data_IF_113991352668
#
_entry.id   IF_113991352668
#
_cell.length_a   1.000
_cell.length_b   1.000
_cell.length_c   1.000
_cell.angle_alpha   90.00
_cell.angle_beta   90.00
_cell.angle_gamma   90.00
#
_symmetry.space_group_name_H-M   'P 1'
#
loop_
_entity.id
_entity.type
_entity.pdbx_description
1 polymer ?
#
# COMPACT_ATOMS: atom_id res chain seq x y z
N UNK A 1 0.18 -15.08 -10.53
CA UNK A 1 -1.16 -14.12 -9.79
C UNK A 1 -1.26 -14.83 -8.74
N UNK A 2 -1.10 -14.25 -7.45
CA UNK A 2 -1.84 -14.99 -6.29
C UNK A 2 -3.58 -15.59 -6.48
N UNK A 3 -4.29 -16.23 -6.10
CA UNK A 3 -5.72 -16.03 -6.01
C UNK A 3 -6.38 -15.47 -4.99
N UNK A 4 -7.39 -14.50 -5.71
CA UNK A 4 -8.14 -13.99 -4.14
C UNK A 4 -8.32 -14.49 -2.78
N UNK A 5 -8.55 -15.91 -3.15
CA UNK A 5 -9.32 -16.72 -2.47
C UNK A 5 -8.17 -17.64 -1.26
N UNK A 6 -7.15 -17.63 -1.81
CA UNK A 6 -5.89 -18.23 -1.13
C UNK A 6 -5.69 -17.00 -0.14
N UNK A 7 -5.45 -15.20 -0.28
CA UNK A 7 -5.73 -13.79 0.48
C UNK A 7 -6.64 -14.18 1.45
N UNK A 8 -7.86 -14.61 1.10
CA UNK A 8 -9.02 -14.76 2.14
C UNK A 8 -9.25 -15.78 3.12
N UNK A 9 -8.31 -16.84 2.60
CA UNK A 9 -8.38 -18.19 3.69
C UNK A 9 -7.28 -17.53 4.43
N UNK A 10 -5.96 -17.29 4.30
CA UNK A 10 -5.16 -16.79 5.13
C UNK A 10 -5.00 -15.98 5.82
N UNK A 11 -5.84 -15.03 5.76
CA UNK A 11 -6.53 -13.78 6.51
C UNK A 11 -7.32 -14.40 7.66
N UNK A 12 -8.18 -15.12 7.32
CA UNK A 12 -9.27 -15.87 8.08
C UNK A 12 -9.10 -16.78 9.30
N UNK A 13 -7.53 -17.53 8.64
CA UNK A 13 -6.59 -18.31 9.34
C UNK A 13 -6.48 -17.13 10.65
N UNK A 14 -5.98 -16.29 10.35
CA UNK A 14 -5.00 -15.66 11.37
C UNK A 14 -5.97 -14.28 12.65
N UNK A 15 -7.21 -13.96 11.63
CA UNK A 15 -8.07 -13.37 12.03
C UNK A 15 -9.31 -13.60 12.61
N UNK A 16 -10.02 -14.47 12.17
CA UNK A 16 -11.22 -15.07 12.22
C UNK A 16 -12.25 -14.24 11.94
N UNK A 17 -11.96 -13.54 10.94
CA UNK A 17 -12.60 -12.57 9.92
C UNK A 17 -12.76 -12.12 8.73
N UNK A 18 -14.02 -11.98 7.84
CA UNK A 18 -14.20 -11.92 6.67
C UNK A 18 -13.64 -10.56 6.49
N UNK A 19 -12.33 -10.31 5.56
CA UNK A 19 -11.85 -8.99 5.05
C UNK A 19 -12.34 -8.29 4.01
N UNK A 20 -12.16 -7.27 3.87
CA UNK A 20 -11.82 -6.63 2.53
C UNK A 20 -10.41 -6.87 2.08
N UNK A 21 -10.55 -7.46 0.61
CA UNK A 21 -9.38 -8.03 0.05
C UNK A 21 -9.09 -6.67 -1.45
N UNK A 22 -7.73 -5.94 -1.16
CA UNK A 22 -7.36 -5.18 -2.18
C UNK A 22 -6.53 -5.34 -2.91
N UNK A 23 -6.11 -5.28 -3.90
CA UNK A 23 -4.99 -5.18 -5.17
C UNK A 23 -4.23 -4.15 -5.92
N UNK A 24 -3.34 -3.94 -5.74
CA UNK A 24 -2.24 -2.86 -6.46
C UNK A 24 -1.15 -3.65 -7.00
N UNK A 25 -1.34 -2.76 -8.53
CA UNK A 25 -0.01 -3.26 -9.10
C UNK A 25 1.44 -3.00 -9.29
N UNK A 26 2.52 -3.91 -9.22
CA UNK A 26 3.42 -3.21 -9.76
C UNK A 26 3.77 -2.07 -11.12
N UNK A 27 5.03 -1.85 -11.08
CA UNK A 27 5.14 -1.19 -12.71
C UNK A 27 6.60 -1.66 -13.07
N UNK A 28 6.77 -1.23 -14.80
CA UNK A 28 7.77 -0.90 -14.94
C UNK A 28 7.96 -0.01 -15.70
N UNK A 29 9.29 1.03 -15.88
CA UNK A 29 9.63 2.13 -16.47
C UNK A 29 10.18 1.70 -17.93
N UNK A 30 9.71 2.20 -18.99
CA UNK A 30 9.60 1.97 -19.99
C UNK A 30 10.98 2.89 -20.78
N UNK A 31 10.86 4.47 -20.19
CA UNK A 31 11.48 5.15 -20.48
C UNK A 31 11.49 6.80 -19.62
N UNK A 32 12.74 6.96 -19.32
CA UNK A 32 12.23 8.46 -18.78
C UNK A 32 13.22 8.31 -16.94
N UNK A 33 14.30 7.38 -16.66
CA UNK A 33 14.84 6.64 -15.55
C UNK A 33 15.17 8.50 -15.17
N UNK A 34 14.99 8.63 -13.91
CA UNK A 34 16.07 9.75 -12.85
C UNK A 34 14.93 11.34 -13.57
N UNK A 35 13.91 10.94 -14.06
CA UNK A 35 13.50 12.24 -14.92
C UNK A 35 12.22 12.18 -14.08
N UNK A 36 11.12 12.04 -13.09
CA UNK A 36 9.77 12.23 -12.23
C UNK A 36 10.16 13.30 -11.41
N UNK A 37 11.26 13.66 -10.96
CA UNK A 37 11.72 13.96 -9.87
C UNK A 37 12.74 15.45 -10.25
N UNK A 38 12.85 15.25 -11.71
CA UNK A 38 13.52 16.76 -12.14
C UNK A 38 12.63 17.07 -14.02
N UNK A 39 11.29 17.24 -12.94
CA UNK A 39 10.72 17.90 -14.57
C UNK A 39 10.56 17.09 -15.31
N UNK A 40 10.82 15.70 -15.88
CA UNK A 40 11.27 15.00 -17.05
C UNK A 40 9.89 14.36 -17.16
N UNK A 41 9.72 13.70 -18.52
CA UNK A 41 8.67 13.23 -18.99
C UNK A 41 9.09 11.23 -18.23
N UNK A 42 7.93 10.47 -18.01
CA UNK A 42 8.47 9.42 -17.81
C UNK A 42 7.06 8.17 -18.84
N UNK A 43 7.26 6.98 -18.29
CA UNK A 43 6.68 6.41 -19.12
C UNK A 43 6.41 4.97 -18.87
N UNK A 44 5.48 4.88 -17.36
CA UNK A 44 5.05 3.56 -16.58
C UNK A 44 4.40 2.79 -16.96
N UNK A 45 4.43 1.88 -16.78
CA UNK A 45 3.16 0.70 -17.12
C UNK A 45 3.03 -0.23 -15.83
N UNK A 46 1.75 -0.40 -15.95
CA UNK A 46 1.31 -1.20 -14.76
C UNK A 46 1.30 -2.65 -15.03
N UNK A 47 2.19 -4.09 -14.58
CA UNK A 47 2.42 -5.29 -14.72
C UNK A 47 1.48 -5.90 -14.01
N UNK A 48 1.62 -7.27 -14.29
CA UNK A 48 0.29 -8.57 -13.60
C UNK A 48 0.94 -9.03 -12.49
N UNK A 49 1.84 -8.19 -11.74
CA UNK A 49 1.84 -9.06 -10.52
C UNK A 49 1.48 -7.79 -9.88
N UNK A 50 0.89 -8.20 -8.88
CA UNK A 50 0.39 -7.29 -7.52
C UNK A 50 0.93 -7.58 -5.97
N UNK A 51 0.46 -6.52 -5.55
CA UNK A 51 0.40 -7.03 -4.09
C UNK A 51 -1.00 -6.99 -3.69
N UNK A 52 -1.27 -7.73 -2.57
CA UNK A 52 -2.48 -7.82 -2.15
C UNK A 52 -2.84 -7.15 -0.87
N UNK A 53 -3.39 -6.34 0.14
CA UNK A 53 -3.61 -6.38 1.01
C UNK A 53 -5.35 -6.80 1.96
N UNK A 54 -5.61 -7.37 2.79
CA UNK A 54 -6.68 -8.03 3.17
C UNK A 54 -6.69 -7.21 4.86
N UNK A 55 -8.12 -6.36 4.75
CA UNK A 55 -8.21 -6.10 6.20
C UNK A 55 -9.48 -5.84 6.61
N UNK A 56 -9.66 -6.34 8.08
CA UNK A 56 -11.08 -5.85 8.95
C UNK A 56 -11.07 -5.04 9.90
N UNK A 57 -12.32 -4.37 10.41
CA UNK A 57 -12.27 -3.62 11.55
C UNK A 57 -11.94 -4.47 13.07
N UNK A 58 -11.20 -3.92 13.75
CA UNK A 58 -11.16 -4.23 15.21
C UNK A 58 -12.03 -3.17 15.76
N UNK A 59 -12.52 -3.60 17.13
CA UNK A 59 -13.09 -3.14 17.95
C UNK A 59 -12.11 -2.65 19.26
N UNK A 60 -11.25 -2.66 19.16
CA UNK A 60 -10.07 -1.89 19.97
C UNK A 60 -9.54 -0.91 19.10
N UNK A 61 -8.70 0.29 19.57
CA UNK A 61 -7.63 0.96 18.65
C UNK A 61 -6.69 0.10 18.13
N UNK A 62 -5.74 -1.10 18.48
CA UNK A 62 -4.64 -1.22 17.77
C UNK A 62 -4.72 -2.04 16.40
N UNK A 63 -3.74 -1.96 15.73
CA UNK A 63 -3.41 -1.71 14.65
C UNK A 63 -2.50 -3.48 14.56
N UNK A 64 -2.85 -4.14 13.66
CA UNK A 64 -2.66 -5.50 13.84
C UNK A 64 -2.20 -6.00 12.31
N UNK A 65 -0.68 -6.29 12.33
CA UNK A 65 -0.16 -6.03 10.72
C UNK A 65 0.38 -7.75 10.96
N UNK A 66 0.18 -8.38 9.76
CA UNK A 66 1.15 -9.40 9.27
C UNK A 66 1.45 -9.30 7.34
N UNK A 67 2.97 -9.87 7.50
CA UNK A 67 3.65 -9.33 6.09
C UNK A 67 4.13 -11.06 5.98
N UNK A 68 2.98 -11.72 4.92
CA UNK A 68 3.62 -13.03 4.12
C UNK A 68 5.01 -13.21 4.06
N UNK A 69 5.81 -12.32 3.40
CA UNK A 69 6.93 -12.30 2.74
C UNK A 69 8.16 -12.60 3.99
N UNK A 70 7.82 -11.99 5.11
CA UNK A 70 8.64 -11.85 6.25
C UNK A 70 8.46 -12.75 7.44
N UNK A 71 6.75 -13.64 7.19
CA UNK A 71 6.38 -14.71 8.26
C UNK A 71 6.01 -14.08 9.75
N UNK A 72 6.05 -12.31 9.16
CA UNK A 72 6.20 -11.32 11.05
C UNK A 72 4.90 -10.53 11.01
N UNK A 73 4.80 -10.47 12.12
CA UNK A 73 3.74 -9.48 12.87
C UNK A 73 4.66 -8.15 13.41
N UNK A 74 3.71 -6.86 13.34
CA UNK A 74 3.75 -5.88 14.43
C UNK A 74 2.02 -5.59 14.59
N UNK A 75 1.92 -4.89 15.79
CA UNK A 75 1.08 -4.47 16.53
C UNK A 75 1.66 -3.24 17.54
N UNK A 76 0.88 -2.03 17.13
CA UNK A 76 1.01 -0.77 17.57
C UNK A 76 -0.30 -0.43 17.90
N UNK A 77 -0.42 0.38 19.10
CA UNK A 77 -2.20 1.03 19.00
C UNK A 77 -2.07 2.74 18.32
N UNK A 78 -3.12 2.74 17.81
CA UNK A 78 -3.53 3.71 16.90
C UNK A 78 -2.89 5.18 16.83
N UNK A 79 -2.68 5.61 18.09
CA UNK A 79 -2.52 6.76 19.21
C UNK A 79 -0.96 6.98 19.17
N UNK A 80 0.06 5.50 18.93
CA UNK A 80 1.27 5.35 19.06
C UNK A 80 1.92 5.36 17.86
N UNK A 81 1.47 5.09 17.13
CA UNK A 81 2.29 5.30 15.59
C UNK A 81 3.22 5.92 15.48
N UNK A 82 4.96 5.26 14.74
CA UNK A 82 5.71 5.85 14.71
C UNK A 82 6.45 4.69 14.01
N UNK A 83 7.59 5.88 13.52
CA UNK A 83 8.47 4.84 12.42
C UNK A 83 9.03 3.52 13.41
N UNK A 84 9.21 1.96 12.60
CA UNK A 84 9.34 0.83 12.85
C UNK A 84 10.89 0.65 12.89
N UNK A 85 11.13 0.05 13.71
CA UNK A 85 12.91 -0.48 13.23
C UNK A 85 12.71 -1.48 12.34
N UNK A 86 11.97 -2.60 12.32
CA UNK A 86 11.22 -3.67 11.30
C UNK A 86 11.31 -3.08 9.79
N UNK A 87 11.05 -2.01 9.30
CA UNK A 87 10.95 -1.54 8.03
C UNK A 87 9.61 -1.27 7.41
N UNK A 88 9.06 -2.66 7.14
CA UNK A 88 7.79 -3.10 6.11
C UNK A 88 7.06 -2.70 6.81
N UNK A 89 6.42 -2.17 8.27
CA UNK A 89 5.70 -1.71 8.66
C UNK A 89 5.19 0.14 8.20
N UNK A 90 6.14 0.52 8.00
CA UNK A 90 6.94 2.13 7.88
C UNK A 90 5.72 2.51 6.75
N UNK A 91 5.57 1.56 5.72
CA UNK A 91 4.65 1.78 4.19
C UNK A 91 3.36 1.68 4.39
N UNK A 92 3.36 1.01 5.87
CA UNK A 92 1.36 1.23 6.05
C UNK A 92 0.95 2.03 7.09
N UNK A 93 2.12 2.32 8.37
CA UNK A 93 1.73 3.38 8.98
C UNK A 93 2.07 4.61 8.66
N UNK A 94 3.02 4.73 7.24
CA UNK A 94 2.99 6.20 7.06
C UNK A 94 1.32 6.29 6.28
N UNK A 95 0.61 5.29 5.83
CA UNK A 95 -0.30 6.18 5.23
C UNK A 95 -1.52 6.10 6.53
N UNK A 96 -1.65 5.57 7.22
CA UNK A 96 -2.41 5.67 8.53
C UNK A 96 -1.78 7.15 8.98
N UNK A 97 -0.26 7.48 8.74
CA UNK A 97 -0.19 8.79 9.72
C UNK A 97 -0.89 10.35 8.47
N UNK A 98 -0.82 9.90 7.60
CA UNK A 98 -1.48 10.54 6.40
C UNK A 98 -2.75 10.55 6.07
N UNK A 99 -3.67 9.55 6.42
CA UNK A 99 -5.35 9.96 6.76
C UNK A 99 -5.42 10.59 8.25
N UNK A 100 -4.71 10.41 9.50
CA UNK A 100 -4.84 10.68 9.98
C UNK A 100 -4.63 12.58 10.03
N UNK A 101 -3.64 12.66 9.05
CA UNK A 101 -3.36 14.77 9.08
C UNK A 101 -4.08 15.28 8.05
N UNK A 102 -4.39 14.45 7.76
CA UNK A 102 -6.25 14.50 6.43
C UNK A 102 -7.18 15.26 7.77
N UNK A 103 -6.95 14.17 8.75
CA UNK A 103 -8.44 14.31 9.70
C UNK A 103 -9.33 13.28 9.64
N UNK A 104 -9.09 12.62 8.91
CA UNK A 104 -9.89 10.82 8.90
C UNK A 104 -10.01 10.27 9.99
N UNK A 105 -11.01 9.77 10.47
CA UNK A 105 -11.66 8.90 11.42
C UNK A 105 -11.26 7.91 11.27
N UNK A 106 -10.12 6.71 11.71
CA UNK A 106 -9.72 5.92 11.78
C UNK A 106 -10.04 5.25 13.24
N UNK A 107 -10.27 3.50 13.15
CA UNK A 107 -10.29 2.73 14.64
C UNK A 107 -8.95 1.95 13.70
N UNK A 108 -9.18 0.92 15.23
CA UNK A 108 -8.11 -0.45 14.73
C UNK A 108 -8.70 -0.88 14.29
N UNK A 109 -7.54 -1.87 13.38
CA UNK A 109 -7.99 -2.73 12.40
C UNK A 109 -6.47 -3.77 12.57
N UNK A 110 -7.31 -4.88 11.25
CA UNK A 110 -6.16 -5.77 11.04
C UNK A 110 -5.85 -5.57 9.60
N UNK A 111 -5.04 -5.91 9.38
CA UNK A 111 -3.98 -6.09 7.80
C UNK A 111 -2.95 -7.42 7.54
N UNK A 112 -3.27 -8.06 6.57
CA UNK A 112 -2.70 -8.95 5.82
C UNK A 112 -1.53 -8.58 4.84
N UNK A 113 -0.75 -8.67 4.31
CA UNK A 113 -0.37 -8.11 3.18
C UNK A 113 0.49 -9.20 2.53
N UNK A 114 0.34 -9.85 1.46
CA UNK A 114 0.84 -10.86 0.29
C UNK A 114 1.13 -10.44 -1.10
N UNK A 115 2.15 -10.93 -1.83
CA UNK A 115 2.31 -10.69 -3.35
C UNK A 115 2.93 -11.34 -4.25
N UNK A 116 3.15 -11.11 -5.41
CA UNK A 116 3.94 -11.86 -6.89
C UNK A 116 4.95 -10.43 -7.29
N UNK A 117 5.07 -9.63 -6.16
CA UNK A 117 5.88 -8.48 -6.91
C UNK A 117 7.16 -8.65 -5.96
N UNK A 118 8.53 -9.05 -6.81
CA UNK A 118 9.32 -9.31 -6.11
C UNK A 118 10.15 -8.17 -5.89
N UNK A 119 10.51 -8.90 -4.10
CA UNK A 119 11.10 -7.46 -3.50
C UNK A 119 12.48 -6.92 -4.01
N UNK A 120 13.24 -5.68 -3.98
CA UNK A 120 13.80 -4.98 -4.69
C UNK A 120 14.47 -5.44 -5.86
N UNK A 121 13.47 -5.60 -6.56
CA UNK A 121 13.49 -6.30 -7.97
C UNK A 121 12.97 -5.13 -9.41
N UNK A 122 13.41 -3.71 -8.77
CA UNK A 122 12.82 -2.03 -8.91
C UNK A 122 11.76 -2.69 -10.09
N UNK A 123 10.19 -2.75 -9.28
CA UNK A 123 9.28 -3.11 -9.82
C UNK A 123 7.86 -2.41 -8.74
N UNK A 124 8.57 -1.36 -7.87
CA UNK A 124 7.85 -0.61 -7.25
C UNK A 124 6.71 -1.48 -6.24
N UNK A 125 7.42 -2.54 -5.39
CA UNK A 125 6.69 -2.70 -4.49
C UNK A 125 6.38 -1.99 -3.58
N UNK A 126 6.92 -0.77 -3.44
CA UNK A 126 6.49 -0.18 -1.82
C UNK A 126 5.84 0.63 -2.11
N UNK A 127 5.15 1.20 -3.24
CA UNK A 127 4.14 2.01 -3.67
C UNK A 127 3.16 1.47 -4.45
N UNK A 128 3.11 -0.04 -4.61
CA UNK A 128 2.11 -0.77 -4.87
C UNK A 128 1.38 -0.82 -3.50
N UNK A 129 2.37 -1.31 -2.71
CA UNK A 129 1.73 -1.36 -0.80
C UNK A 129 1.18 -0.50 -0.47
N UNK A 130 1.72 0.82 -0.41
CA UNK A 130 1.07 1.64 0.23
C UNK A 130 -0.08 2.65 -1.08
N UNK A 131 -0.30 2.43 -2.03
CA UNK A 131 -1.60 2.65 -2.92
C UNK A 131 -2.46 1.23 -2.78
N UNK A 132 -2.09 0.22 -2.29
CA UNK A 132 -3.22 -0.97 -2.12
C UNK A 132 -3.59 -0.60 -0.56
N UNK A 133 -2.86 -0.23 0.42
CA UNK A 133 -3.44 0.04 1.70
C UNK A 133 -4.19 1.38 2.17
N UNK A 134 -3.87 2.11 1.13
CA UNK A 134 -4.27 3.65 0.76
C UNK A 134 -5.99 3.25 0.66
N UNK A 135 -6.18 2.51 -0.27
CA UNK A 135 -7.61 1.80 -0.82
C UNK A 135 -8.36 1.27 0.05
N UNK A 136 -7.64 -0.16 0.49
CA UNK A 136 -7.94 -0.50 1.58
C UNK A 136 -8.61 -0.23 2.81
N UNK A 137 -8.00 1.15 3.39
CA UNK A 137 -8.30 1.56 4.67
C UNK A 137 -9.62 2.88 3.95
N UNK A 138 -9.39 3.41 2.84
CA UNK A 138 -10.32 4.14 2.32
C UNK A 138 -11.72 3.47 2.59
N UNK A 139 -12.07 2.31 1.80
CA UNK A 139 -12.90 1.13 1.21
C UNK A 139 -13.18 0.51 2.96
N UNK A 140 -12.48 0.12 4.22
CA UNK A 140 -13.02 -0.29 5.35
C UNK A 140 -13.64 1.00 6.38
N UNK A 141 -12.60 2.09 6.13
CA UNK A 141 -13.26 3.15 7.13
C UNK A 141 -14.63 4.49 6.04
N UNK A 142 -14.66 3.87 4.75
CA UNK A 142 -15.76 4.56 4.21
C UNK A 142 -14.84 6.10 4.04
N UNK A 143 -13.80 6.51 3.89
CA UNK A 143 -13.12 7.54 3.63
C UNK A 143 -13.12 8.99 2.60
N UNK A 144 -14.18 8.33 1.25
CA UNK A 144 -14.62 9.01 0.52
C UNK A 144 -12.99 9.91 -0.68
N UNK A 145 -12.00 9.12 -0.66
CA UNK A 145 -11.00 9.47 -1.19
C UNK A 145 -10.89 9.31 -2.91
N UNK A 146 -10.38 10.26 -3.27
CA UNK A 146 -10.65 9.89 -5.01
C UNK A 146 -9.32 9.54 -4.95
N UNK A 147 -9.92 8.78 -6.76
CA UNK A 147 -8.28 8.04 -7.09
C UNK A 147 -6.97 8.67 -7.51
N UNK A 148 -7.37 10.25 -7.30
CA UNK A 148 -5.94 11.06 -7.31
C UNK A 148 -5.61 11.18 -6.58
N UNK A 149 -6.41 11.29 -4.99
CA UNK A 149 -5.48 11.28 -3.88
C UNK A 149 -4.98 9.98 -3.10
N UNK A 150 -4.86 9.18 -3.84
CA UNK A 150 -4.11 7.72 -3.66
C UNK A 150 -2.70 8.07 -3.90
N UNK A 151 -2.50 8.16 -5.06
CA UNK A 151 -0.63 8.19 -4.98
C UNK A 151 -0.11 9.60 -4.34
N UNK A 152 -0.57 10.46 -3.94
CA UNK A 152 -0.31 11.47 -2.88
C UNK A 152 -0.46 11.13 -1.62
N UNK A 153 -1.09 9.99 -1.23
CA UNK A 153 -1.10 9.80 0.06
C UNK A 153 0.09 9.21 0.16
N UNK A 154 0.30 8.11 -0.89
CA UNK A 154 1.39 7.19 -0.92
C UNK A 154 2.51 7.51 -1.03
N UNK A 155 2.77 8.33 -1.79
CA UNK A 155 4.54 9.47 -1.96
C UNK A 155 4.40 9.98 -0.66
N UNK A 156 3.67 10.49 -0.15
CA UNK A 156 4.07 11.34 1.20
C UNK A 156 4.34 9.93 2.60
N UNK A 157 3.28 8.57 2.35
CA UNK A 157 3.72 8.27 3.48
C UNK A 157 5.12 7.56 3.50
N UNK A 158 5.63 7.13 2.29
CA UNK A 158 6.74 6.61 1.59
C UNK A 158 8.03 7.95 1.81
N UNK A 159 7.77 8.82 1.83
CA UNK A 159 8.82 10.85 2.08
C UNK A 159 8.44 9.96 3.48
N UNK A 160 7.81 10.01 4.44
CA UNK A 160 7.99 10.61 5.91
C UNK A 160 8.22 9.51 6.62
N UNK A 161 7.73 7.95 6.60
CA UNK A 161 7.99 6.98 7.26
C UNK A 161 9.17 5.85 7.18
N UNK A 162 9.38 5.85 5.25
CA UNK A 162 10.30 4.88 4.76
C UNK A 162 11.37 5.69 4.35
N UNK A 163 11.33 7.34 4.41
CA UNK A 163 12.42 7.97 4.66
C UNK A 163 12.97 7.76 2.78
N UNK A 164 12.31 7.60 2.12
CA UNK A 164 12.79 7.83 0.46
C UNK A 164 11.92 8.47 -0.34
N UNK A 165 12.82 9.96 -0.49
CA UNK A 165 12.24 10.84 -1.52
C UNK A 165 12.00 10.45 -3.03
N UNK A 166 11.27 9.78 -3.48
CA UNK A 166 10.78 9.47 -4.51
C UNK A 166 10.25 10.37 -5.22
N UNK A 167 9.86 10.43 -6.49
CA UNK A 167 8.37 10.91 -7.57
C UNK A 167 7.42 10.36 -7.45
N UNK A 168 6.51 10.62 -8.05
CA UNK A 168 5.06 10.19 -8.46
C UNK A 168 4.78 9.11 -9.23
N UNK A 169 5.90 9.03 -10.21
CA UNK A 169 5.44 7.70 -11.52
C UNK A 169 5.05 6.72 -10.90
N UNK A 170 6.00 6.39 -9.67
CA UNK A 170 5.37 4.42 -9.40
C UNK A 170 4.11 4.49 -8.75
N UNK A 171 3.86 5.39 -7.95
CA UNK A 171 2.19 5.39 -7.26
C UNK A 171 1.10 5.76 -8.06
N UNK A 172 1.10 6.90 -8.76
CA UNK A 172 0.49 6.75 -9.81
C UNK A 172 -0.02 5.58 -11.51
N UNK A 173 1.55 4.79 -11.42
CA UNK A 173 1.44 3.55 -12.28
C UNK A 173 0.81 2.57 -11.26
N UNK A 174 0.65 2.67 -10.40
CA UNK A 174 -0.08 1.53 -9.20
C UNK A 174 -1.65 1.69 -9.34
N UNK A 175 -2.11 3.54 -8.79
CA UNK A 175 -3.19 3.45 -9.17
C UNK A 175 -4.12 3.45 -10.46
N UNK A 176 -3.40 4.36 -11.67
CA UNK A 176 -3.94 4.16 -12.71
C UNK A 176 -3.72 3.40 -13.97
N UNK A 177 -2.69 2.60 -13.85
CA UNK A 177 -2.44 1.93 -14.88
C UNK A 177 -3.50 0.49 -15.56
N UNK A 178 -3.93 0.46 -16.22
CA UNK A 178 -4.70 -0.20 -17.12
C UNK A 178 -4.25 -1.11 -18.18
N UNK A 179 -4.60 -2.72 -18.55
CA UNK A 179 -4.20 -3.50 -19.03
C UNK A 179 -4.13 -2.58 -20.79
N UNK A 180 -2.66 -2.80 -21.34
CA UNK A 180 -2.21 -2.75 -22.65
C UNK A 180 -2.57 -1.44 -22.36
N UNK A 181 -2.14 -0.54 -21.86
CA UNK A 181 -1.56 1.04 -21.67
C UNK A 181 -0.49 1.37 -20.84
N UNK A 182 0.00 2.40 -21.46
CA UNK A 182 1.01 3.29 -20.80
C UNK A 182 0.47 4.61 -19.90
N UNK A 183 1.39 4.93 -19.08
CA UNK A 183 0.84 5.95 -18.73
C UNK A 183 2.25 7.38 -19.14
N UNK A 184 1.45 8.59 -19.62
CA UNK A 184 2.83 9.62 -19.52
C UNK A 184 2.10 11.05 -18.61
#
# INVERSE_FOLDING_TARGET
MIAKETIVNKFKNLYQEDPIVVSSPGRINIIGEHTDYNDGFVLPAAIDKAIYVAVSKRADDNIVLYAEDYQESHEVKLADIAISEKHWPNYILGVVDQYHKRGAALGGFNLYIDGDVPLGAGLSSSAAVECAVTLALSELFQLNVEQIDIPQIAQKAEHTYAGVMCGMMDQFASAFGKEKNVIK
#
